data_IF_232970842485
#
_entry.id   IF_232970842485
#
_cell.length_a   1.000
_cell.length_b   1.000
_cell.length_c   1.000
_cell.angle_alpha   90.00
_cell.angle_beta   90.00
_cell.angle_gamma   90.00
#
_symmetry.space_group_name_H-M   'P 1'
#
loop_
_entity.id
_entity.type
_entity.pdbx_description
1 polymer ?
#
# COMPACT_ATOMS: atom_id res chain seq x y z
N UNK A 1 23.52 -6.20 2.54
CA UNK A 1 22.31 -4.95 2.54
C UNK A 1 21.67 -5.79 4.11
N UNK A 2 21.27 -4.33 4.23
CA UNK A 2 20.30 -3.97 5.43
C UNK A 2 18.58 -3.60 5.12
N UNK A 3 17.59 -4.67 6.02
CA UNK A 3 16.51 -4.27 5.40
C UNK A 3 15.78 -4.15 6.97
N UNK A 4 15.48 -2.61 6.82
CA UNK A 4 15.12 -2.22 8.86
C UNK A 4 13.97 -1.60 8.24
N UNK A 5 13.16 -1.15 7.42
CA UNK A 5 11.81 -1.08 7.12
C UNK A 5 11.10 -1.32 5.65
N UNK A 6 10.32 -2.22 6.09
CA UNK A 6 9.49 -2.72 5.17
C UNK A 6 8.27 -2.23 4.42
N UNK A 7 8.05 -1.79 3.26
CA UNK A 7 6.58 -1.07 3.07
C UNK A 7 5.33 -2.25 2.55
N UNK A 8 4.24 -2.09 2.85
CA UNK A 8 3.46 -2.76 2.55
C UNK A 8 1.90 -2.59 1.80
N UNK A 9 2.14 -2.30 0.76
CA UNK A 9 0.57 -1.62 -0.15
C UNK A 9 -0.69 -2.86 0.33
N UNK A 10 -1.59 -2.32 0.79
CA UNK A 10 -3.00 -3.00 0.79
C UNK A 10 -3.89 -2.17 0.16
N UNK A 11 -4.71 -2.72 -0.34
CA UNK A 11 -5.85 -2.46 -1.58
C UNK A 11 -6.98 -3.36 -0.77
N UNK A 12 -7.31 -4.29 0.12
CA UNK A 12 -8.26 -5.47 0.29
C UNK A 12 -8.20 -6.69 -0.79
N UNK A 13 -7.43 -6.40 -1.89
CA UNK A 13 -7.52 -7.61 -2.41
C UNK A 13 -6.89 -8.75 -1.46
N UNK A 14 -6.85 -10.41 -2.51
CA UNK A 14 -6.36 -11.20 -1.49
C UNK A 14 -4.74 -11.57 -2.04
N UNK A 15 -4.40 -10.87 -3.18
CA UNK A 15 -3.07 -10.49 -3.43
C UNK A 15 -2.24 -9.50 -2.39
N UNK A 16 -3.30 -8.30 -1.88
CA UNK A 16 -2.58 -7.96 -1.08
C UNK A 16 -2.18 -8.43 0.14
N UNK A 17 -3.30 -9.51 1.06
CA UNK A 17 -3.45 -9.68 1.69
C UNK A 17 -1.73 -11.03 2.38
N UNK A 18 -1.96 -11.79 0.99
CA UNK A 18 -0.64 -12.91 0.51
C UNK A 18 0.60 -11.63 1.18
N UNK A 19 0.67 -10.62 0.19
CA UNK A 19 1.99 -9.50 0.53
C UNK A 19 1.81 -9.20 2.10
N UNK A 20 0.98 -8.75 3.21
CA UNK A 20 0.93 -8.86 3.83
C UNK A 20 1.53 -9.99 4.98
N UNK A 21 1.19 -11.39 4.40
CA UNK A 21 1.31 -12.21 5.88
C UNK A 21 3.06 -12.65 5.03
N UNK A 22 3.67 -12.36 3.83
CA UNK A 22 5.05 -12.35 3.84
C UNK A 22 5.72 -11.38 4.46
N UNK A 23 5.29 -9.95 4.12
CA UNK A 23 6.14 -8.74 4.57
C UNK A 23 6.24 -9.01 6.55
N UNK A 24 5.24 -9.35 6.69
CA UNK A 24 5.18 -9.74 8.08
C UNK A 24 5.89 -10.68 8.87
N UNK A 25 6.37 -11.85 7.67
CA UNK A 25 7.42 -12.79 8.12
C UNK A 25 8.57 -12.21 8.10
N UNK A 26 9.00 -11.36 6.83
CA UNK A 26 10.13 -10.50 6.66
C UNK A 26 10.52 -9.67 7.98
N UNK A 27 9.33 -8.80 8.31
CA UNK A 27 9.48 -8.07 9.11
C UNK A 27 10.23 -8.56 10.40
N UNK A 28 9.90 -9.79 11.09
CA UNK A 28 9.73 -10.83 12.07
C UNK A 28 11.16 -11.20 12.29
N UNK A 29 12.04 -11.72 10.82
CA UNK A 29 12.70 -12.29 10.75
C UNK A 29 13.89 -11.45 10.62
N UNK A 30 13.88 -9.81 10.04
CA UNK A 30 15.08 -8.90 10.10
C UNK A 30 14.56 -7.86 10.83
N UNK A 31 13.87 -8.10 12.05
CA UNK A 31 13.81 -7.23 12.86
C UNK A 31 13.58 -6.08 12.48
N UNK A 32 12.59 -5.85 11.54
CA UNK A 32 12.50 -4.29 10.50
C UNK A 32 11.33 -4.03 11.36
N UNK A 33 11.17 -2.66 10.58
CA UNK A 33 9.91 -1.82 11.06
C UNK A 33 9.12 -2.30 9.79
N UNK A 34 7.64 -2.47 10.15
CA UNK A 34 6.23 -2.36 9.08
C UNK A 34 5.75 -1.29 8.92
N UNK A 35 5.92 -1.14 7.65
CA UNK A 35 4.65 0.30 7.29
C UNK A 35 3.35 -0.44 6.33
N UNK A 36 2.74 -0.51 6.64
CA UNK A 36 1.11 -0.60 6.06
C UNK A 36 0.67 1.07 5.45
N UNK A 37 0.44 0.64 3.96
CA UNK A 37 -0.01 1.92 2.83
C UNK A 37 -0.97 1.75 2.44
N UNK A 38 -1.94 2.62 2.05
CA UNK A 38 -2.98 2.37 1.69
C UNK A 38 -3.04 3.77 0.27
N UNK A 39 -3.77 3.50 -0.43
CA UNK A 39 -3.64 4.80 -1.12
C UNK A 39 -4.79 4.97 -1.71
N UNK A 40 -5.79 5.77 -1.74
CA UNK A 40 -7.26 6.49 -1.71
C UNK A 40 -7.13 7.00 -3.24
N UNK A 41 -7.47 6.53 -3.94
CA UNK A 41 -7.88 6.60 -5.80
C UNK A 41 -9.41 7.72 -5.26
N UNK A 42 -9.28 8.92 -5.34
CA UNK A 42 -10.67 9.66 -5.65
C UNK A 42 -10.88 9.61 -6.95
N UNK A 43 -10.70 9.61 -8.02
CA UNK A 43 -11.20 9.14 -9.19
C UNK A 43 -12.30 7.61 -9.50
N UNK A 44 -11.94 6.76 -8.14
CA UNK A 44 -12.94 5.29 -8.02
C UNK A 44 -14.09 5.70 -7.11
N UNK A 45 -13.75 6.47 -5.95
CA UNK A 45 -14.14 6.81 -4.82
C UNK A 45 -15.42 8.24 -5.13
N UNK A 46 -15.39 9.07 -6.34
CA UNK A 46 -16.19 10.26 -6.57
C UNK A 46 -16.43 10.14 -7.82
N UNK A 47 -17.53 10.79 -7.90
CA UNK A 47 -17.98 11.08 -9.77
C UNK A 47 -17.13 12.25 -9.65
N UNK A 48 -17.51 12.65 -11.27
CA UNK A 48 -16.93 13.82 -11.01
C UNK A 48 -17.63 15.10 -11.06
N UNK A 49 -19.09 14.78 -10.97
CA UNK A 49 -19.21 16.11 -10.19
C UNK A 49 -19.42 16.37 -9.04
N UNK A 50 -19.22 15.24 -7.88
CA UNK A 50 -18.58 15.30 -6.83
C UNK A 50 -17.23 16.00 -6.85
N UNK A 51 -16.11 15.34 -7.52
CA UNK A 51 -14.91 16.51 -7.43
C UNK A 51 -14.88 18.22 -7.52
N UNK A 52 -15.90 18.07 -8.96
CA UNK A 52 -15.83 19.86 -9.20
C UNK A 52 -16.60 20.49 -7.75
N UNK A 53 -17.56 19.75 -7.32
CA UNK A 53 -18.54 20.71 -6.28
C UNK A 53 -17.35 20.64 -4.98
N UNK A 54 -16.78 19.44 -4.79
CA UNK A 54 -15.63 19.56 -3.61
C UNK A 54 -14.52 19.79 -4.00
N UNK A 55 -14.29 20.59 -5.06
CA UNK A 55 -12.44 21.37 -5.10
C UNK A 55 -11.97 21.65 -4.16
N UNK A 56 -10.29 21.31 -3.61
CA UNK A 56 -10.28 21.57 -2.34
C UNK A 56 -10.51 21.39 -1.34
N UNK A 57 -11.73 20.09 -1.13
CA UNK A 57 -12.11 19.73 0.01
C UNK A 57 -11.69 18.17 0.24
N UNK A 58 -11.37 17.48 0.59
CA UNK A 58 -11.28 16.50 1.45
C UNK A 58 -11.83 15.62 2.12
N UNK A 59 -13.34 14.87 2.15
CA UNK A 59 -14.05 14.30 2.84
C UNK A 59 -13.11 13.18 4.37
N UNK A 60 -12.87 13.93 5.50
CA UNK A 60 -12.33 12.82 6.79
C UNK A 60 -12.53 11.68 6.62
N UNK A 61 -13.93 11.32 6.13
CA UNK A 61 -14.51 10.11 6.23
C UNK A 61 -13.56 8.61 5.15
N UNK A 62 -13.24 9.71 3.80
CA UNK A 62 -12.42 9.17 2.94
C UNK A 62 -11.29 8.13 3.41
N UNK A 63 -10.50 9.44 4.38
CA UNK A 63 -9.25 8.84 5.01
C UNK A 63 -9.13 8.13 5.89
N UNK A 64 -10.39 7.81 6.58
CA UNK A 64 -10.95 6.78 7.97
C UNK A 64 -11.37 5.94 6.96
N UNK A 65 -12.20 5.79 6.18
CA UNK A 65 -12.24 4.40 5.60
C UNK A 65 -10.81 4.00 5.15
N UNK A 66 -9.81 4.21 4.83
CA UNK A 66 -8.88 4.22 4.21
C UNK A 66 -7.86 3.62 5.79
N UNK A 67 -7.56 3.98 7.11
CA UNK A 67 -7.37 3.91 8.13
C UNK A 67 -8.20 2.34 8.64
N UNK A 68 -9.33 2.32 8.20
CA UNK A 68 -9.91 1.03 8.77
C UNK A 68 -9.61 -0.22 8.31
N UNK A 69 -9.24 -0.22 6.90
CA UNK A 69 -9.36 -0.50 5.72
C UNK A 69 -7.84 -1.28 6.70
N UNK A 70 -6.74 -0.61 6.70
CA UNK A 70 -5.33 -0.86 7.69
C UNK A 70 -5.54 -1.09 8.63
N UNK A 71 -6.60 -0.79 9.57
CA UNK A 71 -6.80 -1.26 10.96
C UNK A 71 -6.70 -2.95 11.12
N UNK A 72 -7.23 -3.70 10.13
CA UNK A 72 -7.49 -4.77 9.90
C UNK A 72 -6.69 -5.55 9.94
N UNK A 73 -5.50 -5.27 9.17
CA UNK A 73 -4.79 -5.77 9.02
C UNK A 73 -3.52 -5.72 10.34
N UNK A 74 -3.34 -4.22 10.71
CA UNK A 74 -2.88 -3.64 12.11
C UNK A 74 -3.06 -4.58 12.89
N UNK A 75 -4.22 -5.10 13.00
CA UNK A 75 -4.73 -6.14 14.50
C UNK A 75 -4.03 -7.04 14.36
N UNK A 76 -3.50 -7.57 13.62
CA UNK A 76 -2.74 -9.04 13.14
C UNK A 76 -1.26 -8.66 13.35
N UNK A 77 -1.20 -7.82 13.63
CA UNK A 77 0.77 -7.66 13.66
C UNK A 77 1.10 -7.28 15.57
N UNK A 78 2.05 -8.68 15.76
CA UNK A 78 2.13 -8.99 16.97
C UNK A 78 3.06 -7.59 17.28
N UNK A 79 2.71 -7.59 18.78
CA UNK A 79 3.17 -5.97 19.40
C UNK A 79 4.67 -5.54 19.46
N UNK A 80 5.76 -6.66 19.42
CA UNK A 80 7.04 -6.68 19.33
C UNK A 80 7.08 -6.22 17.82
N UNK A 81 6.39 -6.37 16.91
CA UNK A 81 6.65 -5.55 16.04
C UNK A 81 6.58 -4.02 15.72
N UNK A 82 7.46 -3.35 15.12
CA UNK A 82 7.05 -1.50 15.41
C UNK A 82 6.32 -1.50 14.05
N UNK A 83 5.05 -0.49 14.13
CA UNK A 83 4.44 -0.93 12.51
C UNK A 83 3.50 0.77 12.75
N UNK A 84 3.57 1.73 11.59
CA UNK A 84 3.40 2.15 11.29
C UNK A 84 2.03 1.86 9.87
N UNK A 85 0.90 3.28 10.12
CA UNK A 85 -0.01 2.92 8.72
C UNK A 85 0.16 4.42 8.14
N UNK A 86 0.02 4.66 7.21
CA UNK A 86 -0.16 5.17 6.23
C UNK A 86 -1.01 5.32 5.14
N UNK A 87 -2.26 6.44 5.43
CA UNK A 87 -2.88 6.81 3.85
C UNK A 87 -2.74 8.01 3.14
N UNK A 88 -2.52 7.79 1.93
CA UNK A 88 -2.41 9.08 0.99
C UNK A 88 -3.79 9.18 -0.10
N UNK A 89 -3.91 10.54 -0.59
CA UNK A 89 -4.45 10.64 -1.60
C UNK A 89 -4.20 10.72 -3.00
N UNK A 90 -4.87 10.06 -3.98
CA UNK A 90 -3.53 10.27 -5.26
C UNK A 90 -3.92 9.29 -6.19
N UNK A 91 -3.37 9.36 -7.45
CA UNK A 91 -2.90 8.24 -8.51
C UNK A 91 -2.15 7.38 -7.76
N UNK A 92 -2.32 6.15 -8.03
CA UNK A 92 -2.16 4.63 -6.80
C UNK A 92 -0.65 4.11 -7.25
N UNK A 93 -0.10 4.52 -8.61
CA UNK A 93 1.53 4.18 -8.32
C UNK A 93 2.19 5.06 -8.33
N UNK A 94 1.82 6.28 -8.75
CA UNK A 94 2.33 7.55 -8.36
C UNK A 94 2.45 7.96 -6.77
N UNK A 95 1.39 7.82 -6.03
CA UNK A 95 1.49 8.02 -4.94
C UNK A 95 2.42 6.84 -4.04
N UNK A 96 2.02 5.79 -4.24
CA UNK A 96 2.48 5.07 -3.49
C UNK A 96 4.05 4.82 -3.31
N UNK A 97 4.62 5.31 -5.01
CA UNK A 97 6.19 5.47 -5.01
C UNK A 97 6.62 6.80 -4.20
N UNK A 98 5.96 7.46 -4.30
CA UNK A 98 6.22 9.05 -2.86
C UNK A 98 6.04 8.46 -1.74
N UNK A 99 5.21 7.00 -1.49
CA UNK A 99 5.64 6.71 0.04
C UNK A 99 5.94 5.74 0.49
N UNK A 100 6.97 5.43 -0.28
CA UNK A 100 8.01 4.84 -0.31
C UNK A 100 9.36 5.56 0.03
N UNK A 101 9.44 6.66 -1.26
CA UNK A 101 10.55 7.29 -0.71
C UNK A 101 10.95 7.88 0.46
N UNK A 102 9.19 8.30 0.60
CA UNK A 102 9.17 9.35 2.29
C UNK A 102 9.42 8.40 3.66
N UNK A 103 9.11 7.40 3.33
CA UNK A 103 9.46 6.38 4.24
C UNK A 103 10.54 6.14 4.75
N UNK A 104 11.27 5.83 3.26
CA UNK A 104 12.91 5.70 3.66
C UNK A 104 12.98 3.85 3.08
N UNK A 105 11.74 3.46 2.93
CA UNK A 105 11.56 2.01 2.68
C UNK A 105 12.86 0.95 1.86
N UNK A 106 13.28 0.33 2.89
CA UNK A 106 14.38 -0.52 2.05
C UNK A 106 13.82 -1.53 1.55
N UNK A 107 12.30 -2.37 1.68
CA UNK A 107 11.96 -3.25 0.67
C UNK A 107 10.31 -2.76 0.57
N UNK A 108 9.85 -3.23 -0.41
CA UNK A 108 8.19 -2.88 -0.95
C UNK A 108 7.49 -4.67 -1.10
N UNK A 109 6.64 -4.88 -0.15
CA UNK A 109 6.53 -5.99 -0.42
C UNK A 109 4.54 -6.28 -0.64
N UNK A 110 4.66 -6.38 -2.30
CA UNK A 110 3.02 -5.76 -2.89
C UNK A 110 2.71 -7.52 -3.50
N UNK A 111 1.73 -7.47 -3.52
CA UNK A 111 0.50 -8.62 -4.54
C UNK A 111 1.37 -8.23 -6.31
N UNK A 112 0.70 -8.98 -6.77
CA UNK A 112 1.45 -9.10 -8.27
C UNK A 112 -0.15 -7.65 -8.97
N UNK A 113 -1.37 -8.12 -8.51
CA UNK A 113 -2.33 -7.70 -8.37
C UNK A 113 -3.28 -6.82 -7.92
N UNK A 114 -4.01 -5.81 -7.62
CA UNK A 114 -4.56 -5.27 -7.36
C UNK A 114 -6.44 -5.50 -7.38
N UNK A 115 -7.35 -4.73 -6.86
CA UNK A 115 -8.19 -5.12 -6.92
C UNK A 115 -9.05 -4.26 -8.45
N UNK A 116 -10.20 -5.17 -9.19
CA UNK A 116 -10.29 -4.22 -10.41
C UNK A 116 -9.44 -5.20 -11.23
N UNK A 117 -8.33 -5.83 -11.28
CA UNK A 117 -7.35 -6.66 -11.85
C UNK A 117 -8.17 -7.68 -12.64
N UNK A 118 -7.77 -7.48 -14.31
CA UNK A 118 -8.10 -8.40 -14.77
C UNK A 118 -7.40 -10.02 -14.30
N UNK A 119 -8.26 -11.16 -14.44
CA UNK A 119 -7.37 -12.33 -14.26
C UNK A 119 -6.58 -12.90 -15.33
N UNK A 120 -6.78 -12.11 -16.92
CA UNK A 120 -5.31 -12.83 -17.89
C UNK A 120 -4.43 -11.90 -17.28
N UNK A 121 -3.92 -10.90 -16.74
CA UNK A 121 -3.01 -10.01 -16.76
C UNK A 121 -2.08 -10.81 -15.48
N UNK A 122 -1.00 -11.11 -15.62
CA UNK A 122 0.34 -11.52 -14.40
C UNK A 122 0.66 -10.52 -13.19
N UNK A 123 0.15 -9.51 -14.19
CA UNK A 123 1.09 -8.09 -13.26
C UNK A 123 -0.07 -6.72 -13.11
N UNK A 124 -0.22 -6.30 -12.35
CA UNK A 124 -1.18 -5.25 -12.09
C UNK A 124 -0.45 -3.82 -12.92
N UNK A 125 -1.10 -2.47 -13.00
CA UNK A 125 -0.59 -1.13 -13.81
C UNK A 125 -0.04 -0.70 -12.29
N UNK A 126 0.40 -0.78 -11.19
CA UNK A 126 0.51 -0.33 -10.03
C UNK A 126 1.95 -0.90 -9.95
N UNK A 127 2.12 -2.74 -9.76
CA UNK A 127 3.10 -3.31 -9.60
C UNK A 127 3.76 -2.92 -9.87
N UNK A 128 3.85 -3.21 -11.78
CA UNK A 128 5.02 -3.13 -12.80
C UNK A 128 5.32 -1.53 -12.90
N UNK A 129 4.22 -0.73 -12.18
CA UNK A 129 5.36 0.90 -12.04
C UNK A 129 6.10 1.16 -10.64
N UNK A 130 6.09 0.25 -10.01
CA UNK A 130 6.93 0.50 -8.59
C UNK A 130 7.81 -0.27 -8.76
N UNK A 131 7.70 -1.38 -9.59
CA UNK A 131 9.07 -2.66 -10.19
C UNK A 131 9.77 -1.85 -11.02
N UNK A 132 9.36 -0.96 -11.98
CA UNK A 132 10.36 -0.11 -12.81
C UNK A 132 11.11 1.35 -12.31
N UNK A 133 10.16 2.36 -11.18
CA UNK A 133 10.52 3.06 -10.55
C UNK A 133 11.14 3.00 -9.65
N UNK A 134 10.92 1.94 -8.43
CA UNK A 134 11.46 1.87 -7.36
C UNK A 134 12.37 1.91 -7.07
N UNK A 135 13.62 2.76 -5.88
CA UNK A 135 14.92 2.94 -5.66
C UNK A 135 14.96 1.41 -4.96
N UNK A 136 13.98 1.06 -3.75
CA UNK A 136 14.06 0.52 -2.70
C UNK A 136 14.05 -1.44 -3.43
N UNK A 137 14.46 -1.96 -2.69
CA UNK A 137 14.09 -3.56 -3.42
C UNK A 137 12.31 -3.87 -3.65
N UNK A 138 11.88 -4.37 -4.67
CA UNK A 138 10.69 -4.79 -4.71
C UNK A 138 10.38 -6.30 -4.58
N UNK A 139 9.61 -7.11 -3.83
CA UNK A 139 8.81 -8.46 -3.51
C UNK A 139 7.45 -8.19 -4.23
N UNK A 140 7.53 -8.95 -5.65
CA UNK A 140 5.79 -9.20 -5.89
C UNK A 140 5.58 -10.52 -5.35
N UNK A 141 4.37 -10.58 -4.51
CA UNK A 141 3.89 -11.73 -4.53
C UNK A 141 2.57 -11.94 -5.24
N UNK A 142 2.64 -13.48 -5.64
CA UNK A 142 1.21 -13.87 -6.53
C UNK A 142 0.10 -14.70 -5.85
#
# INVERSE_FOLDING_TARGET
>A
MEIKKILVPLDGSPESEKAFTFGLDLAEKYDARLVLAHVVDMNEKMTALDQVTMSGYVPSEILDEGYRLLSRSARRVPPHIRLDTIVRIGAPPQTLLSMAEDTGADLIVMGSRGLGAVRSIVMGSVSQYILHHARAMVTIVK
#
